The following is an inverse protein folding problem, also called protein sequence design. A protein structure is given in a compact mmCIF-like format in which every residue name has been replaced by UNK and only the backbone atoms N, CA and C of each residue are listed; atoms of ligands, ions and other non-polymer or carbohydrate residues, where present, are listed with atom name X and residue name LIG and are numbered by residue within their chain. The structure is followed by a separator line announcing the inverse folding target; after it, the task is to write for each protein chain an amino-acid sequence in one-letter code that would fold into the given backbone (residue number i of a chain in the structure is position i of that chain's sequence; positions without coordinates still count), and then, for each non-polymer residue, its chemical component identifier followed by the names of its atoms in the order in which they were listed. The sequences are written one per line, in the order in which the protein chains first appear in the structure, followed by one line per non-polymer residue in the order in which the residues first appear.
data_IF_894737144092
#
_entry.id   IF_894737144092
#
_cell.length_a   1.000
_cell.length_b   1.000
_cell.length_c   1.000
_cell.angle_alpha   90.00
_cell.angle_beta   90.00
_cell.angle_gamma   90.00
#
_symmetry.space_group_name_H-M   'P 1'
#
loop_
_entity.id
_entity.type
_entity.pdbx_description
1 polymer ?
#
# COMPACT_ATOMS: atom_id res chain seq x y z
N UNK A 1 24.05 -29.93 5.31
CA UNK A 1 23.51 -31.12 5.35
C UNK A 1 23.53 -32.29 4.47
N UNK A 2 23.80 -32.92 4.44
CA UNK A 2 23.38 -33.96 3.10
C UNK A 2 21.92 -34.37 3.34
N UNK A 3 21.28 -34.95 2.30
CA UNK A 3 19.87 -35.40 1.70
C UNK A 3 19.23 -36.13 2.37
N UNK A 4 20.01 -37.16 2.61
CA UNK A 4 19.98 -38.17 3.47
C UNK A 4 19.87 -38.52 5.20
N UNK A 5 20.62 -37.08 5.31
CA UNK A 5 20.86 -36.57 6.82
C UNK A 5 20.06 -36.14 7.33
N UNK A 6 19.39 -35.35 5.91
CA UNK A 6 17.99 -34.42 6.72
C UNK A 6 16.34 -35.48 6.66
N UNK A 7 16.66 -36.21 5.98
CA UNK A 7 15.19 -37.21 5.82
C UNK A 7 15.34 -38.31 7.27
N UNK A 8 16.76 -39.11 7.44
CA UNK A 8 16.69 -39.38 8.86
C UNK A 8 16.76 -38.42 9.91
N UNK A 9 17.08 -36.76 9.96
CA UNK A 9 16.64 -36.30 11.43
C UNK A 9 14.87 -35.58 11.29
N UNK A 10 14.85 -35.10 9.93
CA UNK A 10 13.09 -34.88 9.75
C UNK A 10 12.54 -36.23 10.34
N UNK A 11 12.62 -37.37 9.99
CA UNK A 11 11.70 -38.61 10.11
C UNK A 11 11.81 -38.98 11.98
N UNK A 12 12.82 -38.83 12.52
CA UNK A 12 13.13 -38.79 13.77
C UNK A 12 12.18 -38.02 14.86
N UNK A 13 12.46 -37.09 14.20
CA UNK A 13 11.39 -35.44 14.89
C UNK A 13 10.43 -35.69 14.92
N UNK A 14 9.45 -36.07 13.66
CA UNK A 14 8.01 -36.54 13.20
C UNK A 14 7.60 -37.89 14.05
N UNK A 15 8.54 -38.90 14.42
CA UNK A 15 8.05 -39.83 15.07
C UNK A 15 7.91 -39.50 16.41
N UNK A 16 9.04 -38.44 17.10
CA UNK A 16 8.82 -37.90 18.22
C UNK A 16 7.47 -36.93 18.47
N UNK A 17 7.12 -36.52 17.75
CA UNK A 17 6.29 -35.37 17.47
C UNK A 17 4.93 -36.50 17.58
N UNK A 18 4.70 -37.60 17.34
CA UNK A 18 3.93 -38.62 16.86
C UNK A 18 3.52 -38.97 18.35
N UNK A 19 4.28 -39.69 18.82
CA UNK A 19 4.95 -40.43 20.34
C UNK A 19 4.00 -39.43 21.65
N UNK A 20 4.62 -37.90 20.91
CA UNK A 20 3.72 -37.04 22.22
C UNK A 20 2.62 -36.81 21.99
N UNK A 21 2.14 -36.61 20.65
CA UNK A 21 -0.11 -37.15 20.05
C UNK A 21 -0.49 -38.24 20.97
N UNK A 22 0.16 -39.26 20.63
CA UNK A 22 -0.14 -40.27 21.39
C UNK A 22 -0.42 -40.36 22.59
N UNK A 23 0.63 -39.85 23.63
CA UNK A 23 0.52 -39.44 25.07
C UNK A 23 -0.40 -37.99 25.37
N UNK A 24 -0.78 -37.52 24.48
CA UNK A 24 -1.93 -36.37 24.63
C UNK A 24 -1.54 -35.11 25.09
N UNK A 25 0.19 -34.85 25.08
CA UNK A 25 0.59 -33.69 25.40
C UNK A 25 1.60 -32.88 23.63
N UNK A 26 -0.27 -32.28 23.67
CA UNK A 26 -0.34 -31.44 22.91
C UNK A 26 0.81 -30.49 22.84
N UNK A 27 1.38 -29.65 23.76
CA UNK A 27 2.31 -28.77 23.97
C UNK A 27 3.84 -29.05 23.38
N UNK A 28 4.20 -30.18 23.64
CA UNK A 28 5.55 -31.11 23.60
C UNK A 28 5.23 -31.30 22.16
N UNK A 29 4.24 -31.55 21.47
CA UNK A 29 4.44 -32.36 19.95
C UNK A 29 4.17 -31.21 19.12
N UNK A 30 3.65 -29.65 19.45
CA UNK A 30 3.65 -28.46 18.88
C UNK A 30 5.31 -28.06 18.68
N UNK A 31 5.94 -28.40 19.67
CA UNK A 31 7.17 -27.93 19.84
C UNK A 31 8.46 -28.27 19.18
N UNK A 32 7.73 -29.67 18.55
CA UNK A 32 8.73 -31.05 18.00
C UNK A 32 8.17 -30.63 16.34
N UNK A 33 7.08 -30.15 15.99
CA UNK A 33 6.80 -29.56 14.83
C UNK A 33 7.23 -28.30 14.38
N UNK A 34 7.56 -27.76 15.51
CA UNK A 34 8.53 -26.56 15.07
C UNK A 34 9.64 -26.54 14.77
N UNK A 35 10.87 -27.52 15.57
CA UNK A 35 11.73 -28.15 15.32
C UNK A 35 12.12 -28.70 13.97
N UNK A 36 10.50 -29.32 13.69
CA UNK A 36 10.77 -30.22 12.07
C UNK A 36 10.67 -28.90 11.09
N UNK A 37 9.98 -27.93 10.68
CA UNK A 37 9.79 -26.61 10.51
C UNK A 37 11.43 -25.85 10.06
N UNK A 38 11.57 -25.59 11.46
CA UNK A 38 12.95 -25.24 11.37
C UNK A 38 14.40 -25.51 10.59
N UNK A 39 14.10 -27.29 10.64
CA UNK A 39 14.78 -27.83 10.32
C UNK A 39 14.63 -27.60 8.87
N UNK A 40 13.78 -27.93 8.21
CA UNK A 40 13.44 -28.00 6.35
C UNK A 40 13.50 -26.35 6.19
N UNK A 41 13.43 -25.37 7.27
CA UNK A 41 14.22 -24.24 6.42
C UNK A 41 15.69 -23.74 6.45
N UNK A 42 16.54 -24.32 7.28
CA UNK A 42 18.01 -24.46 7.25
C UNK A 42 18.26 -25.31 6.05
N UNK A 43 17.60 -26.40 5.40
CA UNK A 43 17.72 -26.96 4.58
C UNK A 43 17.37 -26.34 2.78
N UNK A 44 16.32 -25.84 3.01
CA UNK A 44 16.23 -24.98 1.57
C UNK A 44 17.10 -23.79 1.70
N UNK A 45 17.42 -23.04 3.09
CA UNK A 45 18.53 -22.12 2.63
C UNK A 45 20.16 -22.89 2.50
N UNK A 46 20.23 -23.96 3.00
CA UNK A 46 21.88 -24.68 2.16
C UNK A 46 21.67 -24.54 1.35
N UNK A 47 20.24 -25.25 0.24
CA UNK A 47 20.42 -25.25 -0.94
C UNK A 47 20.50 -24.53 -1.78
N UNK A 48 20.04 -22.99 -1.46
CA UNK A 48 20.05 -21.87 -2.28
C UNK A 48 21.22 -21.49 -2.48
N UNK A 49 22.00 -21.46 -1.13
CA UNK A 49 23.42 -20.74 -0.50
C UNK A 49 24.18 -21.62 -1.86
N UNK A 50 24.20 -23.32 -1.72
CA UNK A 50 24.82 -24.29 -2.44
C UNK A 50 24.80 -23.48 -3.82
N UNK A 51 23.32 -23.18 -4.67
CA UNK A 51 22.79 -23.02 -5.61
C UNK A 51 23.56 -21.73 -6.14
N UNK A 52 24.21 -20.90 -5.43
CA UNK A 52 24.10 -19.41 -5.21
C UNK A 52 25.62 -19.63 -5.47
N UNK A 53 26.69 -20.05 -4.37
CA UNK A 53 27.91 -20.54 -4.82
C UNK A 53 28.16 -21.05 -6.18
N UNK A 54 26.87 -22.36 -6.61
CA UNK A 54 27.64 -22.70 -8.16
C UNK A 54 27.13 -21.46 -9.18
N UNK A 55 26.51 -20.89 -9.21
CA UNK A 55 26.41 -19.83 -10.03
C UNK A 55 27.34 -18.47 -10.20
N UNK A 56 27.93 -18.56 -8.95
CA UNK A 56 29.27 -17.85 -8.71
C UNK A 56 30.64 -17.94 -9.22
N UNK A 57 30.18 -19.47 -8.94
CA UNK A 57 31.79 -20.52 -9.66
C UNK A 57 31.87 -20.50 -11.00
N UNK A 58 30.39 -20.29 -11.57
CA UNK A 58 30.03 -20.59 -13.00
C UNK A 58 31.08 -19.16 -13.93
N UNK A 59 32.01 -19.04 -14.59
CA UNK A 59 32.83 -18.22 -15.03
C UNK A 59 31.33 -17.83 -15.99
N UNK A 60 30.74 -16.50 -16.36
CA UNK A 60 29.74 -16.61 -17.52
C UNK A 60 29.85 -16.63 -18.84
N UNK A 61 30.07 -17.88 -19.22
CA UNK A 61 30.04 -17.80 -20.74
C UNK A 61 29.05 -17.02 -21.08
N UNK A 62 29.67 -16.14 -22.09
CA UNK A 62 29.21 -15.07 -22.75
C UNK A 62 29.52 -15.51 -23.83
N UNK A 63 28.07 -16.77 -24.31
CA UNK A 63 27.87 -17.44 -25.55
C UNK A 63 27.41 -19.11 -25.63
N UNK A 64 26.23 -19.25 -26.31
CA UNK A 64 25.48 -20.41 -26.77
C UNK A 64 24.70 -21.42 -25.76
N UNK A 65 23.98 -21.07 -24.62
CA UNK A 65 23.01 -21.66 -24.09
C UNK A 65 21.65 -21.37 -24.90
N UNK A 66 21.14 -21.06 -25.73
CA UNK A 66 20.43 -21.05 -26.63
C UNK A 66 20.61 -22.89 -27.72
N UNK A 67 21.89 -23.19 -27.83
CA UNK A 67 22.00 -24.56 -28.38
C UNK A 67 22.26 -25.94 -27.70
N UNK A 68 22.44 -26.13 -26.53
CA UNK A 68 22.64 -27.37 -25.86
C UNK A 68 21.36 -28.14 -25.39
N UNK A 69 20.34 -26.63 -25.15
CA UNK A 69 19.09 -27.16 -24.43
C UNK A 69 17.49 -28.19 -25.53
N UNK A 70 18.51 -28.03 -26.63
CA UNK A 70 17.74 -28.87 -27.75
C UNK A 70 18.43 -30.44 -28.41
N UNK A 71 19.36 -30.45 -27.48
CA UNK A 71 20.14 -32.22 -27.95
C UNK A 71 19.74 -32.19 -26.23
N UNK A 72 19.04 -32.45 -25.38
CA UNK A 72 19.05 -33.36 -24.26
C UNK A 72 17.22 -33.31 -24.17
N UNK A 73 16.74 -33.41 -25.07
CA UNK A 73 15.11 -33.82 -25.46
C UNK A 73 14.56 -34.80 -25.90
N UNK A 74 16.01 -35.78 -25.99
CA UNK A 74 15.23 -36.97 -26.50
C UNK A 74 15.36 -38.03 -25.04
N UNK A 75 13.67 -36.92 -24.57
CA UNK A 75 13.18 -38.05 -22.91
C UNK A 75 12.79 -39.18 -23.78
N UNK A 76 13.13 -40.38 -22.55
CA UNK A 76 12.58 -41.52 -23.07
C UNK A 76 11.05 -41.44 -22.93
N UNK A 77 10.03 -42.44 -23.88
CA UNK A 77 9.03 -42.40 -23.91
C UNK A 77 8.74 -43.00 -22.64
N UNK A 78 7.53 -41.98 -21.75
CA UNK A 78 6.84 -42.71 -20.76
C UNK A 78 6.97 -41.42 -19.58
N UNK A 79 7.83 -40.30 -19.47
CA UNK A 79 6.69 -39.47 -18.45
C UNK A 79 5.77 -38.77 -18.53
N UNK A 80 4.56 -39.24 -17.98
CA UNK A 80 2.93 -38.13 -18.07
C UNK A 80 3.64 -36.97 -17.04
N UNK A 81 3.89 -35.77 -17.74
CA UNK A 81 4.21 -34.74 -17.54
C UNK A 81 3.01 -34.08 -16.94
N UNK A 82 3.02 -33.71 -15.39
CA UNK A 82 1.48 -33.37 -14.95
C UNK A 82 1.01 -32.45 -15.50
N UNK A 83 0.41 -32.23 -16.55
CA UNK A 83 -0.59 -31.48 -16.92
C UNK A 83 -0.75 -29.76 -16.00
N UNK A 84 -1.20 -30.19 -14.92
CA UNK A 84 -1.57 -28.99 -14.12
C UNK A 84 -0.74 -28.55 -13.30
N UNK A 85 0.80 -28.75 -13.09
CA UNK A 85 2.11 -28.30 -12.91
C UNK A 85 2.32 -26.98 -13.99
N UNK A 86 2.16 -27.41 -15.18
CA UNK A 86 2.88 -26.95 -16.70
C UNK A 86 1.96 -25.84 -16.53
N UNK A 87 0.57 -26.15 -16.24
CA UNK A 87 -0.86 -24.90 -16.93
C UNK A 87 -0.92 -24.54 -15.69
N UNK A 88 -0.43 -24.21 -14.39
CA UNK A 88 -0.30 -23.01 -13.25
C UNK A 88 1.07 -22.53 -13.19
N UNK A 89 1.77 -22.72 -14.76
CA UNK A 89 3.27 -22.03 -14.70
C UNK A 89 3.30 -20.40 -14.76
N UNK A 90 4.27 -19.59 -14.77
CA UNK A 90 3.83 -18.13 -14.86
C UNK A 90 4.13 -17.77 -16.22
N UNK A 91 4.32 -19.29 -17.31
CA UNK A 91 4.52 -18.93 -18.63
C UNK A 91 3.80 -19.41 -19.07
N UNK A 92 3.14 -20.48 -18.44
CA UNK A 92 1.85 -20.30 -19.50
C UNK A 92 0.67 -19.29 -19.47
N UNK A 93 0.59 -18.99 -18.10
CA UNK A 93 -0.25 -17.50 -17.75
C UNK A 93 -0.10 -16.27 -18.91
N UNK A 94 1.52 -16.28 -18.93
CA UNK A 94 2.03 -14.55 -20.21
C UNK A 94 1.42 -15.57 -21.35
N UNK A 95 1.78 -16.86 -21.92
CA UNK A 95 1.57 -17.15 -23.26
C UNK A 95 -0.14 -16.99 -23.48
N UNK A 96 -0.68 -17.35 -22.63
CA UNK A 96 -2.37 -17.15 -22.38
C UNK A 96 -2.28 -15.76 -22.56
N UNK A 97 -2.03 -14.96 -22.25
CA UNK A 97 -2.52 -13.66 -22.42
C UNK A 97 -2.02 -12.97 -23.49
N UNK A 98 -1.07 -13.41 -24.15
CA UNK A 98 -0.27 -13.14 -25.18
C UNK A 98 -1.06 -13.68 -26.14
N UNK A 99 -2.26 -14.78 -25.90
CA UNK A 99 -2.99 -15.57 -27.00
C UNK A 99 -4.14 -14.58 -27.13
N UNK A 100 -4.48 -14.27 -26.02
CA UNK A 100 -5.79 -13.58 -25.82
C UNK A 100 -5.76 -12.05 -26.65
N UNK A 101 -5.02 -11.29 -26.17
CA UNK A 101 -4.55 -9.75 -26.69
C UNK A 101 -4.29 -9.43 -27.84
N UNK A 102 -3.17 -10.57 -28.45
CA UNK A 102 -2.22 -10.48 -29.84
C UNK A 102 -2.94 -11.50 -30.68
N UNK A 103 -3.29 -12.56 -30.29
CA UNK A 103 -3.45 -13.54 -31.18
C UNK A 103 -2.34 -14.56 -31.58
N UNK A 104 -1.21 -14.61 -30.59
CA UNK A 104 -0.08 -14.84 -30.82
C UNK A 104 -0.02 -16.82 -30.56
N UNK A 105 0.05 -17.65 -31.33
CA UNK A 105 -0.10 -18.63 -31.30
C UNK A 105 0.36 -19.51 -29.86
N UNK A 106 -0.25 -20.10 -28.79
CA UNK A 106 0.29 -20.60 -27.65
C UNK A 106 1.64 -21.55 -28.06
N UNK A 107 3.09 -21.24 -27.60
CA UNK A 107 3.89 -22.87 -27.83
C UNK A 107 3.12 -24.21 -27.45
N UNK A 108 3.73 -25.22 -28.46
CA UNK A 108 3.67 -26.73 -28.75
C UNK A 108 3.37 -27.04 -27.30
N UNK A 109 4.43 -26.42 -26.04
CA UNK A 109 4.60 -27.46 -24.80
C UNK A 109 3.08 -26.96 -23.68
N UNK A 110 2.18 -26.60 -24.49
CA UNK A 110 1.09 -26.31 -23.60
C UNK A 110 0.34 -26.39 -24.50
N UNK A 111 -0.27 -27.11 -25.54
CA UNK A 111 -0.87 -27.30 -26.45
C UNK A 111 -1.29 -28.64 -26.21
N UNK A 112 -2.30 -29.11 -25.90
CA UNK A 112 -2.60 -30.85 -25.22
C UNK A 112 -2.80 -31.29 -26.71
N UNK A 113 -1.98 -32.47 -26.45
CA UNK A 113 -0.96 -33.65 -27.59
C UNK A 113 -2.06 -34.10 -27.89
N UNK A 114 -3.14 -34.26 -26.94
CA UNK A 114 -4.58 -35.65 -27.53
C UNK A 114 -5.59 -34.47 -27.99
N UNK A 115 -5.34 -33.56 -28.04
CA UNK A 115 -6.62 -32.41 -28.75
C UNK A 115 -7.05 -32.72 -29.60
N UNK A 116 -7.94 -33.96 -30.51
CA UNK A 116 -8.56 -34.56 -31.65
C UNK A 116 -9.74 -34.29 -31.17
N UNK A 117 -9.97 -32.83 -30.70
CA UNK A 117 -11.41 -31.95 -30.76
C UNK A 117 -12.06 -31.96 -32.06
N UNK A 118 -13.72 -32.02 -32.55
CA UNK A 118 -13.64 -32.07 -33.82
C UNK A 118 -14.26 -30.60 -34.09
N UNK A 119 -13.55 -29.47 -33.36
CA UNK A 119 -14.31 -28.10 -33.36
C UNK A 119 -12.54 -27.52 -33.45
N UNK A 120 -12.75 -27.08 -34.70
CA UNK A 120 -11.64 -26.26 -35.56
C UNK A 120 -11.39 -24.95 -34.56
N UNK A 121 -12.37 -24.51 -33.86
CA UNK A 121 -12.09 -23.24 -33.40
C UNK A 121 -11.78 -23.27 -32.18
N UNK A 122 -11.27 -24.25 -31.17
CA UNK A 122 -10.81 -23.80 -30.05
C UNK A 122 -9.51 -24.78 -29.85
N UNK A 123 -8.36 -23.24 -29.92
CA UNK A 123 -6.82 -23.44 -30.13
C UNK A 123 -6.42 -23.49 -29.24
N UNK A 124 -6.86 -23.80 -27.90
CA UNK A 124 -6.36 -24.30 -26.50
C UNK A 124 -7.24 -24.74 -25.20
N UNK A 125 -7.09 -25.48 -24.60
CA UNK A 125 -8.06 -25.98 -23.67
C UNK A 125 -7.43 -24.84 -22.27
N UNK A 126 -7.94 -24.46 -21.76
CA UNK A 126 -7.68 -23.87 -20.58
C UNK A 126 -7.82 -24.36 -19.36
N UNK A 127 -7.43 -24.60 -18.56
CA UNK A 127 -7.53 -25.13 -17.33
C UNK A 127 -8.40 -24.41 -16.57
N UNK A 128 -9.41 -25.10 -15.72
CA UNK A 128 -10.23 -24.34 -15.00
C UNK A 128 -9.75 -24.03 -13.55
N UNK A 129 -8.81 -24.13 -13.13
CA UNK A 129 -7.96 -23.24 -12.02
C UNK A 129 -7.84 -21.70 -12.86
N UNK A 130 -7.58 -21.86 -13.68
CA UNK A 130 -7.00 -20.12 -14.36
C UNK A 130 -7.84 -19.23 -14.46
N UNK A 131 -9.42 -20.58 -15.00
CA UNK A 131 -10.62 -19.53 -15.08
C UNK A 131 -11.35 -18.97 -14.12
N UNK A 132 -11.42 -19.85 -13.08
CA UNK A 132 -11.62 -19.52 -11.29
C UNK A 132 -10.92 -18.06 -10.75
N UNK A 133 -9.68 -17.79 -11.37
CA UNK A 133 -8.62 -16.85 -10.49
C UNK A 133 -9.47 -15.94 -11.39
N UNK A 134 -9.37 -15.89 -12.75
CA UNK A 134 -10.16 -15.05 -13.59
C UNK A 134 -10.91 -14.22 -13.12
N UNK A 135 -12.32 -15.41 -12.72
CA UNK A 135 -13.36 -15.10 -12.29
C UNK A 135 -13.10 -14.06 -11.15
N UNK A 136 -12.70 -14.86 -9.70
CA UNK A 136 -12.37 -13.95 -8.92
C UNK A 136 -11.72 -12.78 -8.65
N UNK A 137 -10.79 -12.23 -9.72
CA UNK A 137 -10.12 -10.76 -10.08
C UNK A 137 -11.05 -10.20 -11.33
N UNK A 138 -11.77 -10.84 -11.82
CA UNK A 138 -13.02 -9.90 -12.41
C UNK A 138 -14.07 -9.45 -11.26
N UNK A 139 -14.94 -10.04 -10.64
CA UNK A 139 -15.20 -9.75 -9.44
C UNK A 139 -15.04 -8.55 -8.46
N UNK A 140 -13.55 -9.10 -7.99
CA UNK A 140 -12.94 -7.62 -7.15
C UNK A 140 -13.00 -6.65 -7.68
N UNK A 141 -12.69 -6.58 -9.15
CA UNK A 141 -12.74 -5.43 -10.05
C UNK A 141 -14.24 -4.80 -10.02
N UNK A 142 -14.75 -5.72 -10.20
CA UNK A 142 -16.72 -5.11 -9.98
C UNK A 142 -16.72 -4.39 -9.06
N UNK A 143 -16.34 -4.89 -8.08
CA UNK A 143 -16.44 -3.96 -7.23
C UNK A 143 -15.72 -2.68 -6.59
N UNK A 144 -15.01 -2.28 -7.90
CA UNK A 144 -14.53 -0.72 -7.53
C UNK A 144 -15.94 0.09 -7.63
N UNK A 145 -16.89 0.31 -8.36
CA UNK A 145 -17.79 1.29 -8.46
C UNK A 145 -18.84 1.95 -7.58
N UNK A 146 -19.00 1.05 -6.15
CA UNK A 146 -19.15 1.70 -5.17
C UNK A 146 -17.97 2.62 -4.43
N UNK A 147 -16.63 2.43 -4.64
CA UNK A 147 -15.69 2.65 -3.96
C UNK A 147 -15.29 3.63 -4.38
N UNK A 148 -15.60 4.62 -5.92
CA UNK A 148 -14.81 5.74 -6.24
C UNK A 148 -15.79 6.42 -5.96
N UNK A 149 -15.83 7.70 -5.61
CA UNK A 149 -16.50 8.51 -5.32
C UNK A 149 -16.72 9.12 -6.56
N UNK A 150 -17.90 9.30 -7.31
CA UNK A 150 -18.64 10.01 -8.61
C UNK A 150 -18.63 11.32 -8.02
N UNK A 151 -17.63 12.46 -8.38
CA UNK A 151 -17.99 13.84 -8.28
C UNK A 151 -19.10 14.50 -9.11
N UNK A 152 -18.87 13.55 -10.46
CA UNK A 152 -19.69 14.32 -12.13
C UNK A 152 -21.11 13.55 -12.00
N UNK A 153 -21.78 13.99 -11.37
CA UNK A 153 -23.42 13.82 -11.86
C UNK A 153 -23.68 14.88 -13.07
N UNK A 154 -24.43 14.47 -14.51
CA UNK A 154 -24.73 15.34 -15.26
C UNK A 154 -25.90 16.13 -15.22
N UNK A 155 -26.25 16.32 -13.27
CA UNK A 155 -27.79 17.41 -13.57
C UNK A 155 -26.72 17.77 -11.89
N UNK A 156 -27.03 19.63 -12.07
CA UNK A 156 -25.94 19.86 -11.38
C UNK A 156 -26.47 20.11 -9.97
N UNK A 157 -25.65 18.81 -9.49
CA UNK A 157 -25.50 18.49 -8.03
C UNK A 157 -24.51 18.86 -7.27
N UNK A 158 -24.17 20.16 -6.64
CA UNK A 158 -22.66 19.95 -6.11
C UNK A 158 -22.48 18.98 -5.40
N UNK A 159 -21.55 18.18 -5.25
CA UNK A 159 -20.69 17.45 -4.05
C UNK A 159 -20.47 17.67 -3.10
N UNK A 160 -20.52 18.55 -1.70
CA UNK A 160 -19.38 18.73 -1.21
C UNK A 160 -18.58 18.12 -0.87
N UNK A 161 -16.74 18.92 -1.25
CA UNK A 161 -15.75 18.30 -0.97
C UNK A 161 -15.83 18.67 0.22
N UNK A 162 -15.32 17.76 1.54
CA UNK A 162 -14.91 18.48 2.56
C UNK A 162 -13.01 18.79 2.31
N UNK A 163 -13.23 19.84 1.86
CA UNK A 163 -11.79 20.41 2.25
C UNK A 163 -11.60 21.09 3.14
N UNK A 164 -11.39 20.43 4.28
CA UNK A 164 -10.71 20.97 5.45
C UNK A 164 -9.54 21.22 5.31
N UNK A 165 -9.37 22.50 5.19
CA UNK A 165 -7.72 23.59 5.51
C UNK A 165 -7.53 23.83 7.18
N UNK A 166 -6.77 22.93 8.09
CA UNK A 166 -6.98 23.48 8.84
C UNK A 166 -5.91 24.62 8.81
N UNK A 167 -7.07 26.23 8.73
CA UNK A 167 -5.84 27.20 9.10
C UNK A 167 -5.71 27.63 10.70
N UNK A 168 -4.18 27.11 11.11
CA UNK A 168 -3.65 27.59 12.47
C UNK A 168 -3.81 29.28 12.57
N UNK A 169 -4.93 29.46 13.91
CA UNK A 169 -4.69 30.99 14.05
C UNK A 169 -4.09 31.01 15.69
N UNK A 170 -2.77 31.56 15.20
CA UNK A 170 -1.82 31.62 16.58
C UNK A 170 -1.88 32.59 17.06
N UNK A 171 -2.71 33.45 16.69
CA UNK A 171 -2.40 35.03 17.28
C UNK A 171 -4.10 35.53 17.23
N UNK A 172 -4.48 36.13 17.81
CA UNK A 172 -5.94 36.97 17.58
C UNK A 172 -5.73 38.77 17.93
N UNK A 173 -4.50 38.94 16.78
CA UNK A 173 -4.05 39.85 17.18
C UNK A 173 -3.45 40.55 15.76
N UNK A 174 -4.24 41.71 15.41
CA UNK A 174 -3.38 42.02 13.80
C UNK A 174 -2.18 42.21 13.25
N UNK A 175 -2.15 41.63 12.30
CA UNK A 175 -0.62 41.63 11.76
C UNK A 175 0.41 43.10 11.71
N UNK A 176 -0.59 44.40 11.99
CA UNK A 176 0.48 45.40 12.29
C UNK A 176 0.75 45.37 13.02
N UNK A 177 1.09 44.68 14.44
CA UNK A 177 1.31 44.87 16.26
C UNK A 177 2.14 44.35 15.42
N UNK A 178 2.39 42.78 15.27
CA UNK A 178 3.08 41.45 15.28
C UNK A 178 4.42 41.77 14.42
N UNK A 179 4.21 42.99 13.27
CA UNK A 179 5.43 43.40 12.54
C UNK A 179 5.93 44.72 12.91
N UNK A 180 5.65 45.49 13.44
CA UNK A 180 5.16 46.62 14.42
C UNK A 180 5.61 47.66 12.51
N UNK A 181 4.22 47.36 11.94
CA UNK A 181 4.43 47.48 10.20
C UNK A 181 3.32 48.98 10.82
N UNK A 182 3.83 50.33 10.29
CA UNK A 182 3.16 51.48 10.73
C UNK A 182 2.56 51.06 9.06
N UNK A 183 1.70 51.22 8.84
CA UNK A 183 0.54 51.90 7.84
C UNK A 183 0.88 52.93 7.16
N UNK A 184 1.58 53.77 6.77
CA UNK A 184 1.50 55.31 6.61
C UNK A 184 0.39 55.99 6.40
N UNK A 185 -0.74 55.76 6.36
CA UNK A 185 -2.10 56.26 5.75
C UNK A 185 -2.77 56.49 7.17
N UNK A 186 -2.89 56.05 7.94
CA UNK A 186 -3.42 56.21 9.62
C UNK A 186 -2.96 56.85 10.60
N UNK A 187 -2.89 58.05 10.85
CA UNK A 187 -1.75 58.57 12.28
C UNK A 187 -2.48 57.96 13.23
N UNK A 188 -2.35 57.24 13.81
CA UNK A 188 -2.54 56.52 14.95
C UNK A 188 -1.50 56.94 15.63
N UNK A 189 -1.15 57.99 16.08
CA UNK A 189 -0.05 58.98 17.42
C UNK A 189 0.02 57.24 18.13
N UNK A 190 1.39 56.91 18.48
CA UNK A 190 2.24 55.99 19.19
C UNK A 190 1.26 56.31 20.77
N UNK A 191 0.50 57.06 21.20
CA UNK A 191 -0.05 57.18 22.25
C UNK A 191 -1.28 56.43 22.28
N UNK A 192 -2.23 56.72 21.13
CA UNK A 192 -3.45 56.29 20.67
C UNK A 192 -3.65 54.39 21.20
N UNK A 193 -2.14 54.07 19.62
CA UNK A 193 -2.28 52.52 20.52
C UNK A 193 -1.91 52.18 21.23
N UNK A 194 -1.15 52.75 22.52
CA UNK A 194 -0.68 52.40 23.59
C UNK A 194 -2.29 52.37 24.73
N UNK A 195 -2.91 53.87 24.19
CA UNK A 195 -4.29 53.82 25.05
C UNK A 195 -5.33 52.39 24.54
N UNK A 196 -5.26 52.45 23.33
CA UNK A 196 -5.78 51.00 22.90
C UNK A 196 -5.47 49.45 24.02
N UNK A 197 -4.19 49.42 23.83
CA UNK A 197 -3.80 48.56 24.16
C UNK A 197 -3.66 48.66 26.11
N UNK A 198 -3.87 49.81 26.64
CA UNK A 198 -4.34 49.55 28.12
C UNK A 198 -5.45 49.23 28.35
N UNK A 199 -6.58 49.63 27.06
CA UNK A 199 -7.97 49.14 27.33
C UNK A 199 -8.27 48.29 27.19
N UNK A 200 -7.60 46.89 26.45
CA UNK A 200 -7.95 46.01 26.29
C UNK A 200 -7.53 45.02 27.44
N UNK A 201 -6.49 45.16 27.84
CA UNK A 201 -5.79 45.08 29.01
C UNK A 201 -6.86 44.81 30.35
N UNK A 202 -7.70 45.87 30.56
CA UNK A 202 -8.73 46.10 31.63
C UNK A 202 -9.63 45.20 31.76
N UNK A 203 -10.27 45.14 33.12
CA UNK A 203 -11.74 44.29 33.56
C UNK A 203 -12.69 44.93 32.54
N UNK A 204 -13.82 44.27 32.42
CA UNK A 204 -15.53 44.90 31.76
C UNK A 204 -15.25 46.16 32.91
N UNK A 205 -15.19 46.30 33.75
CA UNK A 205 -16.10 46.79 35.08
C UNK A 205 -14.71 48.16 34.78
N UNK A 206 -13.23 48.32 34.95
CA UNK A 206 -12.33 49.18 34.54
C UNK A 206 -12.44 49.66 33.50
N UNK A 207 -12.90 48.82 32.34
CA UNK A 207 -13.15 49.77 30.71
C UNK A 207 -14.32 50.82 30.80
N UNK A 208 -15.43 50.60 31.25
CA UNK A 208 -17.06 51.30 31.60
C UNK A 208 -16.72 52.44 31.99
N UNK A 209 -15.17 52.54 33.76
CA UNK A 209 -14.87 53.67 34.63
C UNK A 209 -13.97 54.23 33.23
N UNK A 210 -13.00 54.18 32.91
CA UNK A 210 -12.31 54.42 31.68
C UNK A 210 -13.34 55.59 30.53
N UNK A 211 -14.26 55.05 29.94
CA UNK A 211 -15.18 55.15 28.79
C UNK A 211 -15.53 56.71 29.76
N UNK A 212 -16.43 56.54 30.88
CA UNK A 212 -17.37 57.62 31.70
C UNK A 212 -16.39 58.65 31.73
N UNK A 213 -14.96 58.12 32.43
CA UNK A 213 -14.39 59.11 32.64
C UNK A 213 -13.97 60.02 31.50
N UNK A 214 -13.27 59.34 30.22
CA UNK A 214 -13.34 60.13 28.88
C UNK A 214 -14.26 60.84 28.88
N UNK A 215 -16.07 60.40 28.65
CA UNK A 215 -17.12 61.20 28.37
C UNK A 215 -17.19 62.31 29.21
N UNK A 216 -17.19 62.19 30.70
CA UNK A 216 -16.92 63.29 31.58
C UNK A 216 -15.61 64.57 30.84
N UNK A 217 -14.86 64.20 30.27
CA UNK A 217 -13.80 65.31 30.16
C UNK A 217 -13.95 66.11 28.57
N UNK A 218 -15.06 64.92 27.58
CA UNK A 218 -15.56 65.26 26.25
C UNK A 218 -16.55 66.78 26.90
N UNK A 219 -17.66 66.46 28.00
CA UNK A 219 -18.46 67.33 28.39
C UNK A 219 -18.21 68.67 28.68
N UNK A 220 -17.12 68.46 29.84
CA UNK A 220 -16.38 69.73 30.40
C UNK A 220 -15.81 70.85 29.48
N UNK A 221 -15.31 69.89 28.23
CA UNK A 221 -14.25 71.15 26.98
C UNK A 221 -16.10 71.19 26.29
N UNK A 222 -16.93 70.84 25.95
CA UNK A 222 -18.01 71.50 25.18
C UNK A 222 -18.70 72.11 25.80
N UNK A 223 -18.82 72.17 27.43
CA UNK A 223 -19.18 73.71 28.30
C UNK A 223 -18.48 74.99 28.43
N UNK A 224 -17.51 74.70 28.36
CA UNK A 224 -16.05 75.69 28.32
C UNK A 224 -15.71 76.55 26.64
N UNK A 225 -16.45 75.65 25.66
CA UNK A 225 -16.19 76.12 24.33
C UNK A 225 -18.20 77.01 24.08
N UNK A 226 -18.89 76.59 25.21
CA UNK A 226 -20.18 77.05 24.99
C UNK A 226 -19.90 78.64 25.53
N UNK A 227 -19.19 78.44 26.94
CA UNK A 227 -19.27 79.94 27.49
C UNK A 227 -17.91 81.16 27.62
N UNK A 228 -17.28 80.45 26.26
CA UNK A 228 -16.18 81.88 25.66
C UNK A 228 -16.94 82.24 24.48
N UNK A 229 -17.97 82.10 24.05
CA UNK A 229 -19.07 82.34 22.46
C UNK A 229 -20.02 83.28 23.24
#
# INVERSE_FOLDING_TARGET
MNRDEYLKNRAALLDEAQDKLDSGDIEASAAKQEEVKALDKKYQMEAKAQESLSALSEIPRVGSQFETNMQNATAAPGAEVDMDEVTNSRDYRKAFMNNVLKGTPMPARFRNADANTLTTDISTAIPTVVVDRIVEKMESIGMILPLVTRTSYASGVNIPTSTVKPVAKYFDVSLDYLLDFERSEITNTQNEKELLRIFRTLTPEQQELYIEQGKTFVRINQKRYLSQR
#
